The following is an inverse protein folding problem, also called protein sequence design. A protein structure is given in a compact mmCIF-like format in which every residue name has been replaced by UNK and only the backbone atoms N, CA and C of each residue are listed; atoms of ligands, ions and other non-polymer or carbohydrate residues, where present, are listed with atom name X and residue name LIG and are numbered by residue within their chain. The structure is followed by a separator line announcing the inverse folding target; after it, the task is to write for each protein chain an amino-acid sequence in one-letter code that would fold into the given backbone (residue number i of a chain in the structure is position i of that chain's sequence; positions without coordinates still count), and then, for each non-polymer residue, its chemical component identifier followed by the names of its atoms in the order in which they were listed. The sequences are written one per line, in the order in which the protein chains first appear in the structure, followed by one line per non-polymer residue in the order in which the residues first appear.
data_IF_999377943732
#
_entry.id   IF_999377943732
#
_cell.length_a   1.000
_cell.length_b   1.000
_cell.length_c   1.000
_cell.angle_alpha   90.00
_cell.angle_beta   90.00
_cell.angle_gamma   90.00
#
_symmetry.space_group_name_H-M   'P 1'
#
loop_
_entity.id
_entity.type
_entity.pdbx_description
1 polymer ?
#
# COMPACT_ATOMS: atom_id res chain seq x y z
N UNK A 1 0.20 13.96 -3.92
CA UNK A 1 -0.49 14.78 -5.06
C UNK A 1 0.03 14.20 -6.33
N UNK A 2 -0.74 13.64 -7.24
CA UNK A 2 -0.66 13.64 -8.36
C UNK A 2 0.58 14.41 -9.65
N UNK A 3 -0.75 15.85 -9.61
CA UNK A 3 -0.28 16.84 -10.38
C UNK A 3 1.19 17.23 -9.99
N UNK A 4 1.74 17.55 -8.78
CA UNK A 4 2.37 18.38 -7.57
C UNK A 4 4.03 17.34 -7.60
N UNK A 5 3.93 15.76 -7.12
CA UNK A 5 4.54 14.65 -6.43
C UNK A 5 4.98 15.08 -5.03
N UNK A 6 3.94 16.20 -4.60
CA UNK A 6 4.32 16.71 -3.05
C UNK A 6 3.56 15.47 -2.20
N UNK A 7 3.65 15.07 -0.89
CA UNK A 7 3.16 14.79 0.13
C UNK A 7 2.14 15.53 0.41
N UNK A 8 0.56 15.19 0.56
CA UNK A 8 -0.54 15.97 1.22
C UNK A 8 -0.54 16.01 3.27
N UNK A 9 0.38 14.98 3.38
CA UNK A 9 0.79 14.13 4.93
C UNK A 9 2.21 14.10 5.37
N UNK A 10 2.46 14.22 6.26
CA UNK A 10 3.86 12.93 6.81
C UNK A 10 3.35 11.53 6.37
N UNK A 11 4.17 10.66 6.11
CA UNK A 11 4.27 9.23 6.31
C UNK A 11 4.03 9.13 7.85
N UNK A 12 2.81 7.70 8.11
CA UNK A 12 2.36 7.35 9.16
C UNK A 12 2.85 6.53 9.12
N UNK A 13 4.16 5.66 10.05
CA UNK A 13 5.16 4.47 10.14
C UNK A 13 4.59 3.66 11.33
N UNK A 14 5.09 2.68 11.04
CA UNK A 14 4.28 1.16 11.52
C UNK A 14 4.16 1.46 13.42
N UNK A 15 4.92 2.19 13.75
CA UNK A 15 4.10 1.95 15.22
C UNK A 15 3.58 3.04 15.72
N UNK A 16 2.84 3.98 14.75
CA UNK A 16 2.05 4.86 15.38
C UNK A 16 0.63 4.55 15.11
N UNK A 17 -0.09 4.62 16.59
CA UNK A 17 -1.37 4.12 16.72
C UNK A 17 -2.66 5.03 17.01
N UNK A 18 -2.05 6.20 16.34
CA UNK A 18 -3.50 7.32 15.81
C UNK A 18 -4.65 6.67 15.01
N UNK A 19 -4.37 5.44 14.43
CA UNK A 19 -5.74 4.72 13.74
C UNK A 19 -6.32 3.56 14.62
N UNK A 20 -5.95 3.35 15.57
CA UNK A 20 -6.46 2.27 16.95
C UNK A 20 -7.53 2.46 17.07
N UNK A 21 -8.39 3.67 17.17
CA UNK A 21 -9.86 4.14 17.22
C UNK A 21 -10.55 3.52 16.06
N UNK A 22 -10.16 3.47 14.90
CA UNK A 22 -10.75 3.04 13.71
C UNK A 22 -10.93 1.55 13.91
N UNK A 23 -9.59 0.89 14.25
CA UNK A 23 -9.04 -0.79 14.33
C UNK A 23 -10.41 -1.67 15.36
N UNK A 24 -10.86 -0.44 16.29
CA UNK A 24 -11.75 -0.75 17.44
C UNK A 24 -13.02 -0.87 16.53
N UNK A 25 -13.36 0.40 15.73
CA UNK A 25 -14.88 0.23 15.07
C UNK A 25 -14.55 -0.87 13.99
N UNK A 26 -14.01 -0.84 13.51
CA UNK A 26 -13.80 -2.34 12.40
C UNK A 26 -14.12 -3.79 13.08
N UNK A 27 -13.82 -3.94 14.26
CA UNK A 27 -13.88 -4.92 15.05
C UNK A 27 -15.02 -5.24 15.75
N UNK A 28 -15.70 -3.88 16.05
CA UNK A 28 -17.22 -4.13 16.17
C UNK A 28 -18.19 -4.20 15.37
N UNK A 29 -17.95 -3.96 14.41
CA UNK A 29 -18.52 -4.01 13.11
C UNK A 29 -18.25 -5.68 12.85
N UNK A 30 -17.51 -6.22 12.84
CA UNK A 30 -17.89 -7.86 12.57
C UNK A 30 -16.77 -7.65 11.41
N UNK A 31 -15.49 -7.34 11.03
CA UNK A 31 -15.15 -6.90 9.98
C UNK A 31 -13.83 -7.81 10.59
N UNK A 32 -13.63 -8.81 11.59
CA UNK A 32 -12.68 -9.30 11.56
C UNK A 32 -12.01 -10.59 10.79
N UNK A 33 -13.31 -11.35 10.67
CA UNK A 33 -13.15 -12.42 9.61
C UNK A 33 -13.19 -12.04 8.14
N UNK A 34 -13.92 -11.02 7.68
CA UNK A 34 -13.73 -11.01 6.65
C UNK A 34 -12.29 -10.45 6.36
N UNK A 35 -11.73 -9.46 7.19
CA UNK A 35 -10.43 -8.97 6.83
C UNK A 35 -9.67 -10.49 6.86
N UNK A 36 -9.73 -11.26 7.89
CA UNK A 36 -8.45 -12.46 7.90
C UNK A 36 -8.55 -12.92 6.58
N UNK A 37 -9.70 -13.70 6.35
CA UNK A 37 -9.94 -14.26 5.44
C UNK A 37 -10.06 -13.77 4.23
N UNK A 38 -9.47 -12.75 3.66
CA UNK A 38 -9.01 -11.83 2.70
C UNK A 38 -7.93 -11.35 2.40
N UNK A 39 -7.03 -11.32 3.67
CA UNK A 39 -6.11 -10.44 3.53
C UNK A 39 -4.71 -11.64 4.39
N UNK A 40 -5.41 -12.56 5.25
CA UNK A 40 -4.22 -13.32 6.01
C UNK A 40 -4.29 -12.43 7.40
N UNK A 41 -4.56 -10.96 7.47
CA UNK A 41 -4.02 -10.04 8.60
C UNK A 41 -5.32 -10.39 9.49
N UNK A 42 -4.91 -9.54 10.58
CA UNK A 42 -5.81 -9.26 11.51
C UNK A 42 -5.78 -7.86 11.31
N UNK A 43 -6.74 -7.37 11.89
CA UNK A 43 -7.06 -5.90 12.02
C UNK A 43 -6.24 -4.97 13.28
N UNK A 44 -4.78 -4.28 12.86
CA UNK A 44 -4.48 -3.86 13.51
C UNK A 44 -3.94 -2.39 13.23
N UNK A 45 -3.70 -1.29 13.61
CA UNK A 45 -3.09 -0.20 13.04
C UNK A 45 -1.63 0.02 12.56
N UNK A 46 -1.02 -1.15 12.57
CA UNK A 46 0.55 -1.54 11.89
C UNK A 46 0.30 -1.36 10.23
N UNK A 47 -1.08 -2.20 10.14
CA UNK A 47 -1.31 -1.97 8.20
C UNK A 47 -2.00 -0.77 8.14
N UNK A 48 -1.73 -0.71 7.01
CA UNK A 48 -1.94 0.90 5.77
C UNK A 48 -3.18 1.29 5.63
N UNK A 49 -4.09 0.21 5.90
CA UNK A 49 -5.52 0.77 5.53
C UNK A 49 -6.24 1.74 6.53
N UNK A 50 -6.05 1.67 7.86
CA UNK A 50 -6.85 2.20 8.82
C UNK A 50 -5.95 3.86 8.96
N UNK A 51 -4.63 3.70 8.46
CA UNK A 51 -3.62 4.81 8.53
C UNK A 51 -4.32 6.18 7.31
N UNK A 52 -4.63 5.26 6.37
CA UNK A 52 -4.82 6.06 4.94
C UNK A 52 -6.22 6.21 5.11
N UNK A 53 -6.85 5.91 5.89
CA UNK A 53 -8.69 6.32 6.21
C UNK A 53 -8.68 7.40 6.98
N UNK A 54 -7.18 7.16 7.77
CA UNK A 54 -7.03 8.47 8.72
C UNK A 54 -6.73 9.52 8.17
N UNK A 55 -5.98 9.74 7.32
CA UNK A 55 -5.53 10.84 6.31
C UNK A 55 -6.50 11.42 5.73
N UNK A 56 -7.40 10.46 4.70
CA UNK A 56 -8.39 10.87 4.25
C UNK A 56 -9.42 11.61 5.14
N UNK A 57 -9.82 11.17 6.36
CA UNK A 57 -10.39 12.08 7.68
C UNK A 57 -9.93 13.46 8.55
N UNK A 58 -8.73 13.00 8.39
CA UNK A 58 -7.91 14.38 8.98
C UNK A 58 -7.18 15.49 8.01
N UNK A 59 -7.14 15.23 6.96
CA UNK A 59 -6.80 16.21 6.18
C UNK A 59 -7.59 16.82 4.95
N UNK A 60 -7.88 18.19 5.94
CA UNK A 60 -8.69 19.06 4.25
C UNK A 60 -8.77 19.20 3.43
N UNK A 61 -10.14 18.66 2.76
CA UNK A 61 -9.63 18.51 1.46
C UNK A 61 -9.80 16.89 1.11
N UNK A 62 -8.48 16.22 0.96
CA UNK A 62 -8.12 15.11 0.72
C UNK A 62 -8.79 13.74 0.08
N UNK A 63 -10.13 13.72 0.86
CA UNK A 63 -11.29 12.77 0.47
C UNK A 63 -11.99 13.39 -1.17
N UNK A 64 -12.28 14.26 -1.07
CA UNK A 64 -12.65 14.78 -2.37
C UNK A 64 -11.83 14.81 -3.57
N UNK A 65 -10.48 15.14 -2.85
CA UNK A 65 -9.23 15.03 -4.19
C UNK A 65 -8.75 14.02 -4.17
N UNK A 66 -9.05 12.92 -3.59
CA UNK A 66 -9.07 11.34 -3.26
C UNK A 66 -9.84 10.83 -4.76
N UNK A 67 -10.93 11.08 -4.49
CA UNK A 67 -12.61 10.57 -5.79
C UNK A 67 -12.30 11.47 -7.09
N UNK A 68 -11.53 12.44 -6.80
CA UNK A 68 -11.21 13.35 -8.11
C UNK A 68 -9.89 12.39 -8.56
N UNK A 69 -9.50 11.63 -8.07
CA UNK A 69 -8.27 11.35 -8.72
C UNK A 69 -7.31 11.91 -8.62
N UNK A 70 -7.06 12.95 -7.94
CA UNK A 70 -5.65 14.08 -7.99
C UNK A 70 -4.77 13.17 -7.61
N UNK A 71 -5.23 12.34 -5.63
CA UNK A 71 -4.02 11.93 -4.93
C UNK A 71 -3.61 10.63 -5.68
N UNK A 72 -2.53 9.81 -4.93
CA UNK A 72 -1.77 8.63 -5.02
C UNK A 72 -1.21 7.94 -3.77
N UNK A 73 -1.78 7.01 -3.52
CA UNK A 73 -1.63 5.91 -1.94
C UNK A 73 -0.24 5.41 -2.56
N UNK A 74 0.77 4.70 -1.46
CA UNK A 74 1.63 4.19 -1.69
C UNK A 74 2.21 3.61 -0.59
N UNK A 75 2.66 2.18 -0.27
CA UNK A 75 3.57 2.20 0.79
C UNK A 75 5.41 2.69 0.49
N UNK A 76 6.33 2.11 1.18
CA UNK A 76 7.48 3.63 1.04
C UNK A 76 8.17 2.70 -0.42
N UNK A 77 7.79 1.79 -0.82
CA UNK A 77 8.50 0.77 -1.94
C UNK A 77 7.32 2.11 -3.48
N UNK A 78 6.09 2.06 -3.11
CA UNK A 78 5.99 2.57 -4.43
C UNK A 78 6.26 4.31 -4.25
N UNK A 79 6.50 5.04 -3.50
CA UNK A 79 7.03 6.37 -2.85
C UNK A 79 8.47 5.95 -3.79
N UNK A 80 9.18 5.20 -3.62
CA UNK A 80 10.61 5.01 -4.07
C UNK A 80 10.06 5.23 -5.76
N UNK A 81 9.59 4.40 -6.17
CA UNK A 81 9.22 3.99 -7.65
C UNK A 81 8.68 5.03 -8.24
N UNK A 82 7.95 6.39 -7.48
CA UNK A 82 7.42 7.65 -8.11
C UNK A 82 8.45 8.11 -7.97
N UNK A 83 9.72 8.67 -7.28
CA UNK A 83 10.28 9.58 -7.14
C UNK A 83 11.62 8.99 -8.34
N UNK A 84 11.98 7.42 -8.31
CA UNK A 84 12.85 7.23 -9.40
C UNK A 84 12.30 7.05 -10.80
N UNK A 85 11.16 7.27 -10.82
CA UNK A 85 10.60 7.22 -12.41
C UNK A 85 10.07 9.14 -12.67
N UNK A 86 10.36 9.87 -11.90
CA UNK A 86 9.74 11.12 -11.76
C UNK A 86 8.33 11.10 -12.19
N UNK A 87 7.62 10.48 -11.04
CA UNK A 87 6.28 10.52 -11.42
C UNK A 87 5.24 9.38 -12.35
N UNK A 88 6.36 8.78 -12.88
CA UNK A 88 5.83 8.12 -14.33
C UNK A 88 5.13 6.66 -14.02
N UNK A 89 5.14 6.22 -12.63
CA UNK A 89 5.28 5.29 -12.62
C UNK A 89 4.56 5.10 -11.02
N UNK A 90 3.02 4.91 -10.87
CA UNK A 90 2.07 4.49 -9.43
C UNK A 90 2.05 2.74 -9.51
N UNK A 91 2.84 2.46 -8.93
CA UNK A 91 3.33 0.65 -8.52
C UNK A 91 3.35 -0.04 -7.18
N UNK A 92 3.31 -1.02 -7.00
CA UNK A 92 3.32 -1.93 -5.96
C UNK A 92 3.58 -3.02 -6.51
N UNK A 93 4.25 -3.86 -5.42
CA UNK A 93 4.39 -5.20 -5.55
C UNK A 93 3.46 -5.98 -4.90
N UNK A 94 2.98 -7.57 -4.83
CA UNK A 94 1.72 -8.17 -4.43
C UNK A 94 3.00 -8.20 -2.99
N UNK A 95 3.73 -8.17 -2.46
CA UNK A 95 4.46 -8.76 -1.33
C UNK A 95 4.01 -7.22 -0.36
N UNK A 96 4.23 -6.00 -0.52
CA UNK A 96 4.39 -4.97 -0.22
C UNK A 96 2.19 -4.65 0.11
N UNK A 97 1.53 -4.81 -1.22
CA UNK A 97 0.37 -5.05 -1.44
C UNK A 97 -0.76 -5.92 -0.34
N UNK A 98 0.33 -7.01 0.08
CA UNK A 98 -0.31 -7.79 1.20
C UNK A 98 -0.63 -7.38 2.35
N UNK A 99 0.41 -6.45 2.92
CA UNK A 99 0.50 -5.54 3.92
C UNK A 99 -0.18 -4.57 4.20
N UNK A 100 -0.92 -3.81 3.37
CA UNK A 100 -2.27 -3.47 3.81
C UNK A 100 -3.69 -3.28 4.47
N UNK A 101 -3.68 -4.39 4.51
CA UNK A 101 -5.46 -4.82 5.10
C UNK A 101 -6.26 -4.29 3.30
N UNK A 102 -6.19 -4.07 2.41
CA UNK A 102 -6.31 -3.89 1.50
C UNK A 102 -6.98 -4.67 0.27
N UNK A 103 -5.61 -5.27 0.05
CA UNK A 103 -5.67 -6.50 -1.11
C UNK A 103 -5.86 -8.04 -0.52
N UNK A 104 -6.59 -9.00 -1.51
CA UNK A 104 -7.15 -9.78 -1.56
C UNK A 104 -6.04 -10.57 -2.14
N UNK A 105 -4.98 -11.60 -1.16
CA UNK A 105 -4.61 -12.45 -1.21
C UNK A 105 -4.96 -13.83 -2.34
N UNK A 106 -6.36 -13.92 -2.27
CA UNK A 106 -6.57 -15.05 -2.91
C UNK A 106 -6.87 -14.55 -4.72
N UNK A 107 -7.49 -13.45 -4.94
CA UNK A 107 -7.72 -12.88 -5.83
C UNK A 107 -6.56 -11.94 -7.13
N UNK A 108 -5.41 -11.66 -6.23
CA UNK A 108 -4.15 -10.82 -6.31
C UNK A 108 -4.87 -9.66 -6.88
N UNK A 109 -5.81 -8.59 -5.75
CA UNK A 109 -6.21 -7.47 -6.54
C UNK A 109 -6.65 -7.10 -5.28
N UNK A 110 -6.62 -5.49 -5.41
CA UNK A 110 -7.36 -4.56 -3.99
C UNK A 110 -8.79 -5.24 -4.04
N UNK A 111 -9.11 -4.99 -2.86
CA UNK A 111 -10.20 -5.52 -2.52
C UNK A 111 -11.35 -4.91 -2.46
N UNK A 112 -12.48 -4.54 -3.82
CA UNK A 112 -13.38 -3.15 -3.05
C UNK A 112 -14.60 -3.82 -1.85
N UNK A 113 -14.92 -4.61 -1.25
CA UNK A 113 -15.43 -4.76 0.32
C UNK A 113 -14.58 -4.03 1.51
N UNK A 114 -13.49 -4.19 1.11
CA UNK A 114 -12.44 -3.61 2.11
C UNK A 114 -12.07 -2.28 2.05
N UNK A 115 -12.14 -1.73 0.86
CA UNK A 115 -11.79 -0.19 0.09
C UNK A 115 -13.06 0.73 0.67
N UNK A 116 -14.83 -0.59 0.09
CA UNK A 116 -15.99 0.52 0.64
C UNK A 116 -16.10 0.34 2.09
N UNK A 117 -15.40 -0.30 3.10
CA UNK A 117 -16.03 -0.69 4.35
C UNK A 117 -14.84 0.55 4.99
N UNK A 118 -13.72 1.14 4.33
CA UNK A 118 -13.06 1.88 4.71
C UNK A 118 -13.58 3.80 4.35
N UNK A 119 -14.28 3.37 3.02
CA UNK A 119 -14.68 4.64 2.35
C UNK A 119 -13.21 5.47 1.81
N UNK A 120 -12.87 4.22 1.60
CA UNK A 120 -11.49 4.28 0.50
C UNK A 120 -11.63 4.32 -1.15
N UNK A 121 -11.33 5.58 -1.61
CA UNK A 121 -11.62 5.62 -3.19
C UNK A 121 -10.27 4.91 -3.62
N UNK A 122 -10.99 3.83 -4.57
CA UNK A 122 -10.18 3.08 -5.44
C UNK A 122 -9.12 3.97 -6.40
N UNK A 123 -9.33 4.31 -6.76
CA UNK A 123 -8.42 6.07 -7.78
C UNK A 123 -7.09 6.33 -7.26
N UNK A 124 -7.44 5.98 -5.49
CA UNK A 124 -6.21 5.95 -4.75
C UNK A 124 -5.03 4.91 -5.35
N UNK A 125 -5.20 4.07 -5.74
CA UNK A 125 -4.57 2.43 -5.00
C UNK A 125 -3.38 2.43 -6.39
N UNK A 126 -2.66 2.10 -6.26
CA UNK A 126 -1.34 1.93 -7.02
C UNK A 126 -1.92 0.59 -7.79
N UNK A 127 -1.06 0.43 -9.58
CA UNK A 127 -0.79 -0.85 -10.17
C UNK A 127 -0.20 -1.80 -9.20
N UNK A 128 -0.61 -3.32 -8.95
CA UNK A 128 -0.33 -4.45 -8.49
C UNK A 128 0.62 -4.94 -9.43
N UNK A 129 1.93 -5.28 -9.30
CA UNK A 129 2.48 -6.19 -9.78
C UNK A 129 3.39 -7.22 -9.04
N UNK A 130 3.78 -8.51 -9.74
CA UNK A 130 4.63 -9.85 -9.26
C UNK A 130 6.04 -8.50 -8.91
N UNK A 131 6.30 -9.32 -7.92
CA UNK A 131 7.89 -9.03 -7.25
C UNK A 131 8.69 -8.47 -8.25
N UNK A 132 9.40 -9.74 -9.19
CA UNK A 132 9.80 -9.71 -10.33
C UNK A 132 8.69 -9.33 -11.87
N UNK A 133 9.63 -8.11 -11.85
CA UNK A 133 8.15 -7.27 -13.22
C UNK A 133 9.14 -6.02 -13.80
N UNK A 134 8.42 -5.50 -14.56
CA UNK A 134 9.70 -4.35 -14.99
C UNK A 134 8.63 -2.97 -14.37
N UNK A 135 9.57 -1.94 -13.62
CA UNK A 135 8.38 -1.27 -12.59
C UNK A 135 8.35 0.02 -13.32
N UNK A 136 9.63 0.38 -14.49
CA UNK A 136 9.88 1.73 -15.24
C UNK A 136 11.68 1.50 -15.27
N UNK A 137 11.98 2.74 -15.65
CA UNK A 137 13.40 3.06 -15.94
C UNK A 137 13.65 4.10 -14.89
N UNK A 138 14.81 4.10 -14.30
CA UNK A 138 15.36 5.27 -13.43
C UNK A 138 16.71 5.95 -14.26
N UNK A 139 16.82 7.11 -13.90
CA UNK A 139 18.08 7.80 -14.59
C UNK A 139 19.01 8.47 -13.72
N UNK A 140 18.41 8.11 -12.40
CA UNK A 140 18.86 8.68 -11.17
C UNK A 140 20.22 8.20 -10.97
N UNK A 141 21.02 7.38 -11.43
CA UNK A 141 22.20 6.95 -11.35
C UNK A 141 23.12 7.11 -12.52
N UNK A 142 22.58 8.25 -13.49
CA UNK A 142 23.75 9.11 -14.03
C UNK A 142 23.45 7.97 -15.35
N UNK A 143 23.01 6.98 -15.76
CA UNK A 143 22.28 6.36 -17.06
C UNK A 143 20.73 5.63 -16.68
N UNK A 144 20.37 5.42 -17.73
CA UNK A 144 18.88 4.71 -17.85
C UNK A 144 19.25 3.31 -17.18
N UNK A 145 18.47 3.15 -16.12
CA UNK A 145 18.63 1.93 -15.82
C UNK A 145 17.02 0.92 -15.64
N UNK A 146 16.55 0.10 -15.62
CA UNK A 146 15.27 -0.80 -15.62
C UNK A 146 15.33 -0.85 -13.82
N UNK A 147 13.93 -0.86 -13.42
CA UNK A 147 13.82 -1.28 -12.09
C UNK A 147 12.77 -2.69 -12.44
N UNK A 148 13.74 -3.97 -12.28
CA UNK A 148 13.59 -4.89 -12.45
C UNK A 148 12.82 -5.86 -11.63
N UNK A 149 12.78 -5.11 -10.28
CA UNK A 149 12.01 -6.05 -9.14
C UNK A 149 11.88 -4.70 -8.22
N UNK A 150 10.73 -5.26 -7.12
CA UNK A 150 10.14 -4.77 -5.83
C UNK A 150 9.89 -5.96 -4.97
N UNK A 151 10.18 -6.04 -3.62
CA UNK A 151 9.89 -6.61 -2.45
C UNK A 151 10.23 -6.20 -1.17
N UNK A 152 8.96 -6.80 -0.09
CA UNK A 152 9.07 -5.94 0.87
C UNK A 152 9.90 -6.63 1.98
N UNK A 153 10.21 -5.80 3.06
CA UNK A 153 11.40 -6.32 3.53
C UNK A 153 12.04 -7.46 4.11
N UNK A 154 10.95 -8.23 4.70
CA UNK A 154 10.54 -9.32 5.10
C UNK A 154 10.81 -10.29 4.09
N UNK A 155 9.62 -10.25 3.12
CA UNK A 155 9.67 -11.08 1.96
C UNK A 155 11.23 -11.16 0.71
N UNK A 156 12.22 -9.72 1.04
CA UNK A 156 13.13 -9.85 0.58
C UNK A 156 14.53 -10.55 1.26
N UNK A 157 13.99 -10.37 2.79
CA UNK A 157 15.26 -11.19 3.81
C UNK A 157 14.77 -12.54 3.40
N UNK A 158 13.46 -13.29 3.53
CA UNK A 158 13.40 -14.32 3.33
C UNK A 158 13.79 -15.57 1.73
N UNK A 159 13.49 -14.47 0.71
CA UNK A 159 14.39 -15.14 -0.21
C UNK A 159 15.88 -15.02 0.01
N UNK A 160 16.45 -13.75 0.34
CA UNK A 160 17.75 -13.68 0.69
C UNK A 160 18.50 -14.90 1.11
N UNK A 161 17.94 -15.23 2.52
CA UNK A 161 18.08 -16.66 2.91
C UNK A 161 18.16 -17.69 2.75
N UNK A 162 17.52 -17.93 1.69
CA UNK A 162 17.52 -19.53 0.64
C UNK A 162 16.09 -19.68 0.94
N UNK A 163 15.08 -19.51 1.82
CA UNK A 163 14.09 -20.19 2.52
C UNK A 163 13.19 -20.64 1.54
N UNK A 164 13.25 -21.34 0.87
CA UNK A 164 12.73 -22.36 -0.27
C UNK A 164 11.24 -22.96 0.25
N UNK A 165 11.57 -23.48 1.77
CA UNK A 165 10.52 -24.54 1.95
C UNK A 165 9.94 -24.41 3.30
N UNK A 166 8.62 -24.89 3.91
CA UNK A 166 8.12 -24.56 5.07
C UNK A 166 8.98 -24.75 6.01
N UNK A 167 9.44 -24.50 7.24
CA UNK A 167 10.51 -24.92 8.32
C UNK A 167 12.05 -24.19 8.19
N UNK A 168 11.79 -23.81 7.16
CA UNK A 168 13.83 -22.98 6.97
C UNK A 168 14.11 -21.55 7.32
#
# INVERSE_FOLDING_TARGET
HRGTGLPIYNAIVWQDRRAEPTCAEMRAQGLSETVQAKTGLRIDAYFSATKLKWILDHVDGARESARRGELAFGTVDTWLVWQLTEGRVHATDVSNASRTMLFNIHTGQWDDELLAALDIPRELMPEVKPSSAHFGDTAALGAPLPIGGIAGDQQAALYGQGCWAPGQ
#
